data_IF_013411884442
#
_entry.id   IF_013411884442
#
_cell.length_a   1.000
_cell.length_b   1.000
_cell.length_c   1.000
_cell.angle_alpha   90.00
_cell.angle_beta   90.00
_cell.angle_gamma   90.00
#
_symmetry.space_group_name_H-M   'P 1'
#
loop_
_entity.id
_entity.type
_entity.pdbx_description
1 polymer ?
#
# COMPACT_ATOMS: atom_id res chain seq x y z
N UNK A 1 -6.78 -14.75 -24.30
CA UNK A 1 -7.34 -13.10 -23.89
C UNK A 1 -9.25 -12.69 -24.48
N UNK A 2 -8.14 -12.51 -25.93
CA UNK A 2 -9.12 -12.03 -26.80
C UNK A 2 -10.23 -12.53 -27.23
N UNK A 3 -10.55 -13.60 -26.58
CA UNK A 3 -12.02 -13.98 -26.89
C UNK A 3 -13.07 -13.89 -25.73
N UNK A 4 -12.67 -13.97 -24.65
CA UNK A 4 -13.12 -13.92 -23.34
C UNK A 4 -13.68 -11.97 -23.71
N UNK A 5 -12.87 -11.37 -23.66
CA UNK A 5 -12.96 -9.88 -23.15
C UNK A 5 -14.02 -9.61 -24.55
N UNK A 6 -13.61 -10.02 -25.72
CA UNK A 6 -14.33 -9.58 -26.95
C UNK A 6 -15.48 -10.30 -27.32
N UNK A 7 -16.58 -10.70 -26.30
CA UNK A 7 -17.84 -11.22 -26.57
C UNK A 7 -17.83 -12.57 -27.41
N UNK A 8 -16.63 -13.26 -27.50
CA UNK A 8 -16.44 -14.52 -28.30
C UNK A 8 -17.54 -16.01 -27.69
N UNK A 9 -16.90 -16.06 -26.55
CA UNK A 9 -17.36 -17.14 -25.62
C UNK A 9 -18.57 -17.21 -24.88
N UNK A 10 -18.77 -15.76 -23.89
CA UNK A 10 -19.81 -15.28 -23.73
C UNK A 10 -20.21 -14.02 -24.05
N UNK A 11 -21.35 -13.68 -23.93
CA UNK A 11 -22.11 -12.60 -24.07
C UNK A 11 -21.14 -11.28 -23.35
N UNK A 12 -21.02 -10.39 -24.07
CA UNK A 12 -20.46 -8.62 -22.98
C UNK A 12 -20.89 -8.83 -21.99
N UNK A 13 -22.39 -8.29 -21.60
CA UNK A 13 -23.24 -8.31 -20.86
C UNK A 13 -23.47 -9.58 -19.34
N UNK A 14 -22.57 -10.57 -19.65
CA UNK A 14 -22.12 -11.51 -18.68
C UNK A 14 -21.19 -11.40 -17.96
N UNK A 15 -19.93 -10.27 -18.79
CA UNK A 15 -19.13 -10.18 -17.98
C UNK A 15 -18.90 -9.45 -16.77
N UNK A 16 -19.61 -8.33 -16.42
CA UNK A 16 -19.93 -8.15 -14.86
C UNK A 16 -20.46 -9.25 -14.17
N UNK A 17 -21.25 -10.05 -14.25
CA UNK A 17 -21.07 -10.59 -13.58
C UNK A 17 -20.21 -11.83 -12.95
N UNK A 18 -19.13 -12.13 -14.31
CA UNK A 18 -18.33 -13.30 -13.51
C UNK A 18 -16.92 -12.57 -12.49
N UNK A 19 -17.15 -11.57 -12.85
CA UNK A 19 -15.89 -10.41 -12.26
C UNK A 19 -16.39 -10.11 -10.93
N UNK A 20 -17.80 -10.04 -10.58
CA UNK A 20 -18.45 -9.73 -9.29
C UNK A 20 -18.39 -10.80 -8.01
N UNK A 21 -17.40 -10.27 -6.97
CA UNK A 21 -17.68 -10.93 -6.22
C UNK A 21 -18.73 -11.62 -5.31
N UNK A 22 -18.74 -12.59 -4.66
CA UNK A 22 -19.83 -13.20 -4.11
C UNK A 22 -19.95 -12.45 -2.67
N UNK A 23 -21.22 -11.23 -2.67
CA UNK A 23 -21.57 -10.99 -0.42
C UNK A 23 -21.99 -11.99 -0.01
N UNK A 24 -21.51 -12.13 1.57
CA UNK A 24 -22.04 -13.31 2.31
C UNK A 24 -23.29 -11.96 2.94
N UNK A 25 -24.36 -12.64 4.18
CA UNK A 25 -25.37 -12.50 4.72
C UNK A 25 -25.32 -10.88 5.18
N UNK A 26 -24.24 -10.50 5.62
CA UNK A 26 -23.39 -9.55 6.64
C UNK A 26 -23.40 -8.16 5.32
N UNK A 27 -23.20 -8.51 4.22
CA UNK A 27 -22.85 -7.33 3.39
C UNK A 27 -20.98 -7.59 3.50
N UNK A 28 -20.17 -8.64 3.90
CA UNK A 28 -19.40 -8.50 4.02
C UNK A 28 -19.08 -9.52 2.49
N UNK A 29 -17.36 -9.84 2.24
CA UNK A 29 -16.99 -10.34 1.22
C UNK A 29 -15.78 -11.16 2.17
N UNK A 30 -15.51 -12.67 1.47
CA UNK A 30 -14.65 -13.45 1.87
C UNK A 30 -13.47 -13.03 1.53
N UNK A 31 -12.35 -12.66 2.25
CA UNK A 31 -11.39 -12.47 1.60
C UNK A 31 -9.94 -13.49 1.99
N UNK A 32 -8.93 -13.89 1.47
CA UNK A 32 -7.87 -14.81 1.41
C UNK A 32 -6.64 -14.57 2.08
N UNK A 33 -6.91 -13.23 2.38
CA UNK A 33 -5.65 -11.92 2.78
C UNK A 33 -4.68 -11.69 1.80
N UNK A 34 -4.39 -10.76 2.20
CA UNK A 34 -3.10 -9.88 1.37
C UNK A 34 -4.15 -9.16 0.14
N UNK A 35 -3.84 -9.31 -0.89
CA UNK A 35 -4.46 -8.60 -1.96
C UNK A 35 -6.21 -9.64 -2.32
N UNK A 36 -6.30 -10.47 -1.97
CA UNK A 36 -7.11 -11.61 -2.22
C UNK A 36 -8.24 -10.79 -1.91
N UNK A 37 -9.16 -10.12 -1.82
CA UNK A 37 -9.93 -9.77 -1.07
C UNK A 37 -11.29 -10.51 -1.08
N UNK A 38 -11.83 -11.43 -2.45
CA UNK A 38 -13.22 -11.39 -2.80
C UNK A 38 -12.81 -12.83 -3.56
N UNK A 39 -14.11 -13.57 -3.47
CA UNK A 39 -14.04 -14.76 -4.91
C UNK A 39 -15.44 -14.13 -5.92
N UNK A 40 -15.37 -14.27 -7.19
CA UNK A 40 -16.35 -14.12 -7.97
C UNK A 40 -16.55 -16.08 -8.44
N UNK A 41 -17.14 -15.87 -9.44
CA UNK A 41 -17.40 -16.90 -9.80
C UNK A 41 -16.90 -18.16 -10.89
N UNK A 42 -15.60 -18.50 -9.86
CA UNK A 42 -14.22 -19.57 -10.43
C UNK A 42 -12.96 -18.45 -10.41
N UNK A 43 -13.36 -17.38 -9.72
CA UNK A 43 -11.84 -16.44 -9.54
C UNK A 43 -11.97 -15.90 -8.77
N UNK A 44 -10.76 -15.81 -7.40
CA UNK A 44 -10.55 -14.68 -6.15
C UNK A 44 -10.23 -13.60 -6.74
N UNK A 45 -10.81 -12.46 -6.45
CA UNK A 45 -10.83 -10.88 -6.85
C UNK A 45 -9.82 -10.17 -6.25
N UNK A 46 -9.01 -9.27 -6.80
CA UNK A 46 -8.56 -8.15 -6.32
C UNK A 46 -9.67 -7.14 -5.88
N UNK A 47 -10.42 -6.52 -5.17
CA UNK A 47 -11.53 -5.86 -5.11
C UNK A 47 -10.30 -4.25 -4.34
N UNK A 48 -10.43 -3.45 -5.41
CA UNK A 48 -9.79 -2.43 -4.99
C UNK A 48 -10.27 -0.92 -6.19
N UNK A 49 -10.47 0.11 -5.50
CA UNK A 49 -10.48 1.08 -6.28
C UNK A 49 -10.33 1.82 -7.72
N UNK A 50 -9.07 1.01 -7.73
CA UNK A 50 -8.32 0.92 -9.19
C UNK A 50 -7.38 -0.21 -9.64
N UNK A 51 -7.41 -0.10 -10.99
CA UNK A 51 -7.33 -1.23 -11.45
C UNK A 51 -7.59 -2.78 -10.98
N UNK A 52 -8.90 -2.59 -10.85
CA UNK A 52 -9.67 -4.01 -10.40
C UNK A 52 -9.15 -5.18 -11.05
N UNK A 53 -8.91 -6.29 -10.05
CA UNK A 53 -8.59 -7.59 -10.63
C UNK A 53 -9.11 -8.75 -10.29
N UNK A 54 -8.90 -9.58 -11.23
CA UNK A 54 -9.35 -11.17 -11.01
C UNK A 54 -7.96 -12.06 -10.71
N UNK A 55 -8.00 -12.92 -10.22
CA UNK A 55 -6.54 -12.98 -9.62
C UNK A 55 -6.35 -14.40 -9.22
N UNK A 56 -6.90 -15.92 -9.90
CA UNK A 56 -6.38 -16.90 -9.18
C UNK A 56 -4.83 -16.75 -9.74
N UNK A 57 -4.78 -17.68 -8.04
CA UNK A 57 -3.05 -17.47 -7.98
C UNK A 57 -2.92 -19.38 -7.33
N UNK A 58 -1.81 -19.88 -7.87
CA UNK A 58 -2.04 -21.46 -7.30
C UNK A 58 0.06 -21.51 -7.09
N UNK A 59 -0.18 -22.56 -6.05
CA UNK A 59 0.90 -22.89 -5.57
C UNK A 59 2.36 -22.34 -5.09
N UNK A 60 2.11 -21.05 -5.17
CA UNK A 60 2.88 -20.48 -5.47
C UNK A 60 4.07 -20.15 -6.22
N UNK A 61 3.52 -20.60 -7.44
CA UNK A 61 4.48 -21.18 -8.67
C UNK A 61 3.43 -20.33 -9.88
N UNK A 62 2.59 -20.22 -10.32
CA UNK A 62 1.26 -19.41 -11.17
C UNK A 62 0.69 -18.36 -10.82
N UNK A 63 0.55 -17.12 -10.95
CA UNK A 63 -0.32 -16.57 -11.45
C UNK A 63 -0.93 -16.10 -12.36
N UNK A 64 -2.04 -15.88 -12.39
CA UNK A 64 -2.80 -15.04 -13.61
C UNK A 64 -3.66 -13.79 -13.14
N UNK A 65 -3.46 -12.77 -13.52
CA UNK A 65 -4.56 -11.54 -13.14
C UNK A 65 -4.69 -10.52 -14.60
N UNK A 66 -6.37 -10.35 -14.14
CA UNK A 66 -7.41 -10.03 -15.37
C UNK A 66 -7.37 -9.18 -14.73
N UNK A 67 -6.90 -7.47 -15.44
CA UNK A 67 -7.27 -6.80 -15.16
C UNK A 67 -8.72 -5.75 -16.13
N UNK A 68 -9.83 -6.07 -16.01
CA UNK A 68 -10.84 -6.43 -16.58
C UNK A 68 -11.56 -4.96 -17.24
N UNK A 69 -10.70 -3.90 -16.43
CA UNK A 69 -11.22 -2.25 -17.24
C UNK A 69 -10.02 -1.70 -17.71
N UNK A 70 -8.92 -2.56 -17.84
CA UNK A 70 -7.82 -1.88 -18.09
C UNK A 70 -7.01 -2.47 -19.61
N UNK A 71 -8.24 -3.64 -20.14
CA UNK A 71 -7.79 -4.24 -20.79
C UNK A 71 -6.06 -5.13 -21.24
N UNK A 72 -6.20 -5.45 -19.79
CA UNK A 72 -4.26 -6.36 -19.32
C UNK A 72 -4.42 -7.50 -18.63
N UNK A 73 -4.09 -8.44 -19.37
CA UNK A 73 -3.87 -9.51 -18.81
C UNK A 73 -2.08 -10.02 -18.42
N UNK A 74 -1.72 -10.30 -16.96
CA UNK A 74 -0.77 -11.04 -16.51
C UNK A 74 -0.56 -12.68 -16.56
N UNK A 75 -0.02 -13.54 -17.14
CA UNK A 75 0.28 -14.29 -16.79
C UNK A 75 2.18 -14.85 -16.84
N UNK A 76 1.75 -15.50 -15.29
CA UNK A 76 3.36 -15.69 -14.60
C UNK A 76 3.58 -16.82 -14.27
N UNK A 77 4.52 -17.67 -14.67
CA UNK A 77 4.77 -18.97 -14.21
C UNK A 77 6.19 -18.87 -14.11
N UNK A 78 6.60 -19.39 -12.97
CA UNK A 78 8.20 -19.92 -12.19
C UNK A 78 8.35 -20.74 -12.09
N UNK A 79 9.67 -21.41 -12.41
CA UNK A 79 9.83 -22.84 -12.41
C UNK A 79 10.26 -23.02 -10.52
N UNK A 80 10.44 -22.26 -9.62
CA UNK A 80 11.00 -22.23 -8.23
C UNK A 80 9.51 -22.69 -7.24
N UNK A 81 9.60 -22.93 -6.51
CA UNK A 81 8.07 -23.21 -5.66
C UNK A 81 8.69 -22.11 -4.49
N UNK A 82 7.56 -21.55 -4.21
CA UNK A 82 7.03 -20.64 -3.08
C UNK A 82 7.85 -19.02 -4.22
N UNK A 83 8.25 -18.88 -5.10
CA UNK A 83 8.57 -17.34 -5.91
C UNK A 83 7.61 -16.36 -5.82
N UNK A 84 6.19 -17.37 -5.28
CA UNK A 84 4.96 -16.31 -5.16
C UNK A 84 5.21 -15.08 -6.31
N UNK A 85 4.29 -15.79 -7.63
CA UNK A 85 4.78 -14.32 -8.43
C UNK A 85 3.44 -13.33 -8.10
N UNK A 86 2.34 -13.79 -7.47
CA UNK A 86 1.11 -13.19 -7.08
C UNK A 86 1.54 -11.74 -5.91
N UNK A 87 2.62 -11.92 -5.36
CA UNK A 87 3.60 -10.69 -4.84
C UNK A 87 3.88 -9.83 -5.67
N UNK A 88 4.57 -9.70 -6.99
CA UNK A 88 4.71 -8.49 -7.86
C UNK A 88 4.44 -8.59 -9.19
N UNK A 89 2.89 -9.63 -9.46
CA UNK A 89 2.28 -9.25 -10.42
C UNK A 89 1.31 -7.76 -10.63
N UNK A 90 1.23 -7.13 -9.99
CA UNK A 90 1.07 -5.49 -9.53
C UNK A 90 2.18 -4.77 -10.31
N UNK A 91 3.70 -5.06 -9.56
CA UNK A 91 4.93 -4.33 -10.29
C UNK A 91 5.28 -4.82 -11.43
N UNK A 92 4.77 -6.00 -12.43
CA UNK A 92 4.27 -6.26 -13.65
C UNK A 92 3.98 -5.17 -14.34
N UNK A 93 2.37 -5.11 -13.70
CA UNK A 93 1.30 -4.37 -14.58
C UNK A 93 1.91 -2.73 -14.75
N UNK A 94 2.92 -2.35 -13.75
CA UNK A 94 3.29 -0.93 -13.86
C UNK A 94 3.85 -0.58 -15.06
N UNK A 95 4.25 -1.47 -15.84
CA UNK A 95 5.21 -1.17 -17.14
C UNK A 95 4.17 -0.99 -17.84
N UNK A 96 2.85 -1.50 -17.73
CA UNK A 96 2.26 -1.36 -18.86
C UNK A 96 1.11 -0.10 -18.60
N UNK A 97 0.44 0.19 -17.13
CA UNK A 97 -0.22 0.59 -16.36
C UNK A 97 0.44 1.46 -15.41
N UNK A 98 1.27 2.97 -15.95
CA UNK A 98 2.36 3.48 -15.43
C UNK A 98 1.59 4.10 -13.70
N UNK A 99 0.24 4.23 -13.65
CA UNK A 99 -0.26 4.73 -12.17
C UNK A 99 -0.74 3.24 -11.37
N UNK A 100 0.06 1.95 -11.99
CA UNK A 100 -0.15 1.21 -10.61
C UNK A 100 1.47 1.01 -9.82
N UNK A 101 2.81 2.58 -10.60
CA UNK A 101 3.83 2.29 -9.64
C UNK A 101 3.55 2.25 -8.16
N UNK A 102 4.45 1.47 -7.59
CA UNK A 102 4.29 1.98 -6.56
C UNK A 102 4.47 3.45 -5.78
N UNK A 103 5.81 3.63 -6.95
CA UNK A 103 6.79 5.55 -6.66
C UNK A 103 5.16 6.55 -7.24
N UNK A 104 4.02 6.04 -7.51
CA UNK A 104 3.01 6.88 -7.87
C UNK A 104 2.23 6.62 -6.39
N UNK A 105 2.09 6.00 -5.63
CA UNK A 105 1.46 6.48 -4.63
C UNK A 105 0.47 5.11 -4.86
N UNK A 106 1.01 4.32 -5.52
CA UNK A 106 -0.01 2.69 -5.59
C UNK A 106 -0.03 1.84 -4.62
N UNK A 107 -1.80 1.77 -3.91
CA UNK A 107 -1.83 0.66 -2.97
C UNK A 107 -1.80 1.72 -1.55
N UNK A 108 -1.65 3.25 -1.76
CA UNK A 108 -2.24 3.86 -0.92
C UNK A 108 -3.32 4.41 -0.81
N UNK A 109 -4.54 4.76 0.19
CA UNK A 109 -5.42 4.91 0.59
C UNK A 109 -5.83 5.86 -0.78
N UNK A 110 -6.63 6.00 -1.19
CA UNK A 110 -7.44 7.45 -2.26
C UNK A 110 -6.50 9.28 -1.79
N UNK A 111 -7.01 9.94 -0.52
CA UNK A 111 -6.74 10.50 -0.07
C UNK A 111 -4.69 10.89 0.39
N UNK A 112 -4.61 9.68 0.70
CA UNK A 112 -3.02 9.74 0.93
C UNK A 112 -2.42 9.43 -1.01
N UNK A 113 -2.51 9.18 -1.37
CA UNK A 113 -2.18 9.39 -3.04
C UNK A 113 -2.26 10.67 -3.67
N UNK A 114 -3.52 11.03 -3.78
CA UNK A 114 -3.94 12.42 -3.95
C UNK A 114 -2.46 13.22 -3.48
N UNK A 115 -2.35 13.32 -1.93
CA UNK A 115 -1.52 13.89 -1.17
C UNK A 115 0.28 13.85 -1.91
N UNK A 116 0.31 12.29 -2.12
CA UNK A 116 1.85 11.65 -2.44
C UNK A 116 2.03 12.29 -3.74
N UNK A 117 0.87 12.13 -4.63
CA UNK A 117 1.08 12.26 -6.45
C UNK A 117 1.65 14.19 -5.84
N UNK A 118 1.10 15.15 -5.40
CA UNK A 118 1.55 16.72 -5.20
C UNK A 118 2.63 16.53 -5.02
N UNK A 119 3.27 16.14 -3.70
CA UNK A 119 4.41 15.97 -3.30
C UNK A 119 5.68 15.85 -3.81
N UNK A 120 5.32 14.33 -4.80
CA UNK A 120 5.81 13.86 -5.87
C UNK A 120 6.65 15.22 -6.76
N UNK A 121 5.65 15.95 -7.28
CA UNK A 121 5.52 16.90 -8.23
C UNK A 121 6.65 18.22 -7.77
N UNK A 122 6.32 18.40 -6.12
CA UNK A 122 6.44 19.81 -5.42
C UNK A 122 7.80 19.55 -4.34
N UNK A 123 7.78 18.54 -4.14
CA UNK A 123 8.63 18.10 -3.19
C UNK A 123 8.13 18.05 -2.13
N UNK A 124 9.01 16.97 -0.74
CA UNK A 124 7.72 16.67 0.48
C UNK A 124 8.32 17.90 1.19
N UNK A 125 9.16 18.92 0.96
CA UNK A 125 9.23 20.01 1.88
C UNK A 125 7.46 20.98 2.08
N UNK A 126 6.98 20.25 1.29
CA UNK A 126 5.49 21.07 1.35
C UNK A 126 4.35 20.37 2.09
N UNK A 127 4.93 19.21 2.47
CA UNK A 127 3.81 18.59 3.09
C UNK A 127 2.78 19.14 4.12
N UNK A 128 3.84 19.84 4.77
CA UNK A 128 2.84 20.61 5.92
C UNK A 128 1.74 21.56 5.50
N UNK A 129 2.33 21.94 4.69
CA UNK A 129 1.36 23.26 3.58
C UNK A 129 -0.08 22.40 3.08
N UNK A 130 0.36 21.70 2.08
CA UNK A 130 -0.53 20.42 1.45
C UNK A 130 -1.37 20.09 2.49
N UNK A 131 -0.92 19.38 3.46
CA UNK A 131 -1.97 19.05 4.80
C UNK A 131 -2.61 20.15 5.12
N UNK A 132 -2.32 21.25 5.89
CA UNK A 132 -3.17 22.09 5.81
C UNK A 132 -4.29 22.81 4.58
N UNK A 133 -3.48 22.88 3.25
CA UNK A 133 -4.55 23.08 2.35
C UNK A 133 -5.47 21.75 1.98
N UNK A 134 -5.09 20.61 2.45
CA UNK A 134 -6.18 19.71 2.37
C UNK A 134 -7.63 19.71 3.31
N UNK A 135 -7.05 19.79 5.13
CA UNK A 135 -7.85 20.12 5.39
C UNK A 135 -9.06 21.49 5.35
N UNK A 136 -8.47 22.44 5.27
CA UNK A 136 -9.11 23.68 4.76
C UNK A 136 -9.99 23.57 3.52
N UNK A 137 -9.71 22.43 2.90
CA UNK A 137 -10.88 22.19 1.81
C UNK A 137 -12.24 21.09 2.16
N UNK A 138 -11.28 20.28 3.21
CA UNK A 138 -12.43 19.56 3.65
C UNK A 138 -12.09 19.41 5.13
N UNK A 139 -12.51 19.35 5.91
CA UNK A 139 -12.73 19.47 7.30
C UNK A 139 -12.88 18.04 7.90
N UNK A 140 -13.38 17.49 7.46
CA UNK A 140 -13.66 15.57 7.32
C UNK A 140 -11.83 15.09 6.64
N UNK A 141 -11.39 15.48 6.04
CA UNK A 141 -9.66 15.16 6.02
C UNK A 141 -8.89 14.58 6.79
N UNK A 142 -8.88 13.45 7.23
CA UNK A 142 -8.34 12.86 7.95
C UNK A 142 -6.61 11.77 7.71
N UNK A 143 -5.92 11.78 8.77
CA UNK A 143 -5.01 11.10 7.65
C UNK A 143 -4.79 10.26 8.89
N UNK A 144 -5.09 8.60 9.16
CA UNK A 144 -4.92 7.74 10.20
C UNK A 144 -3.80 7.31 10.58
N UNK A 145 -3.00 7.29 11.91
CA UNK A 145 -1.55 7.02 11.88
C UNK A 145 -1.39 5.65 11.34
N UNK A 146 -1.92 4.65 11.20
CA UNK A 146 -1.50 3.12 10.32
C UNK A 146 -1.08 3.63 9.02
N UNK A 147 -2.07 4.55 8.33
CA UNK A 147 -2.02 4.94 6.90
C UNK A 147 -0.76 5.33 6.50
N UNK A 148 -0.21 6.62 7.39
CA UNK A 148 0.62 7.51 7.44
C UNK A 148 2.07 6.88 7.28
N UNK A 149 1.87 5.76 8.78
CA UNK A 149 2.90 5.12 9.06
C UNK A 149 3.32 3.97 7.87
N UNK A 150 2.08 3.24 7.00
CA UNK A 150 2.55 2.39 6.12
C UNK A 150 2.74 3.48 4.65
N UNK A 151 2.56 5.03 4.69
CA UNK A 151 3.35 5.49 4.10
C UNK A 151 4.77 5.71 3.92
N UNK A 152 4.77 5.74 5.22
CA UNK A 152 6.52 6.35 5.69
C UNK A 152 7.09 4.95 5.10
N UNK A 153 6.78 3.87 5.58
CA UNK A 153 7.44 2.44 5.21
C UNK A 153 7.65 2.24 3.79
N UNK A 154 6.23 2.56 3.29
CA UNK A 154 6.80 2.09 1.49
C UNK A 154 7.47 3.09 1.11
N UNK A 155 8.22 4.12 1.42
CA UNK A 155 9.17 5.46 1.14
C UNK A 155 10.32 4.57 1.46
N UNK A 156 10.70 4.19 2.51
CA UNK A 156 11.93 3.28 2.59
C UNK A 156 12.16 2.13 2.03
N UNK A 157 11.28 1.06 1.95
CA UNK A 157 11.08 0.17 0.94
C UNK A 157 11.58 0.78 -0.65
N UNK A 158 10.94 1.59 -0.96
CA UNK A 158 11.81 2.55 -2.25
C UNK A 158 13.35 3.19 -2.46
N UNK A 159 13.79 2.93 -1.13
CA UNK A 159 15.31 4.10 -0.92
C UNK A 159 15.18 5.60 -0.14
N UNK A 160 14.03 6.14 -0.16
CA UNK A 160 13.52 6.86 0.06
C UNK A 160 13.45 7.85 1.26
N UNK A 161 14.68 7.35 1.97
CA UNK A 161 14.67 7.91 3.79
C UNK A 161 14.32 9.64 4.21
N UNK A 162 14.89 10.28 3.00
CA UNK A 162 14.52 11.44 3.42
C UNK A 162 13.27 11.92 3.69
N UNK A 163 12.43 11.43 2.27
CA UNK A 163 10.99 11.43 2.42
C UNK A 163 10.44 11.24 3.32
N UNK A 164 10.80 9.72 3.40
CA UNK A 164 10.10 8.98 5.12
C UNK A 164 10.43 9.96 6.28
N UNK A 165 11.52 10.13 6.39
CA UNK A 165 11.63 11.17 7.14
C UNK A 165 10.32 11.93 7.48
N UNK A 166 10.30 12.76 6.40
CA UNK A 166 8.83 13.75 6.49
C UNK A 166 7.71 13.39 6.83
N UNK A 167 7.36 11.96 6.12
CA UNK A 167 6.32 11.58 6.72
C UNK A 167 5.94 11.02 8.52
N UNK A 168 7.02 10.82 8.72
CA UNK A 168 6.96 9.98 10.34
C UNK A 168 7.50 11.28 11.23
N UNK A 169 7.85 12.91 10.65
CA UNK A 169 7.33 13.55 11.30
C UNK A 169 6.03 14.16 11.28
N UNK A 170 5.45 13.92 10.06
CA UNK A 170 4.10 14.15 10.30
C UNK A 170 3.23 13.47 11.56
N UNK A 171 3.53 12.26 10.70
CA UNK A 171 2.88 11.34 11.96
C UNK A 171 2.80 11.49 13.69
N UNK A 172 4.01 11.56 14.13
CA UNK A 172 3.99 12.10 15.10
C UNK A 172 3.68 13.18 15.56
N UNK A 173 3.84 14.72 14.35
CA UNK A 173 2.92 16.18 14.96
C UNK A 173 1.70 15.19 14.77
N UNK A 174 1.00 14.01 14.19
CA UNK A 174 -0.50 14.16 14.04
C UNK A 174 -1.32 13.17 15.19
N UNK A 175 0.23 12.55 16.24
CA UNK A 175 -0.46 11.20 17.15
C UNK A 175 1.33 11.23 18.07
N UNK A 176 1.34 12.54 18.70
CA UNK A 176 2.40 12.43 19.76
C UNK A 176 2.30 11.59 20.98
N UNK A 177 1.38 11.14 20.85
CA UNK A 177 1.05 10.27 22.40
C UNK A 177 1.72 8.51 22.31
N UNK A 178 1.46 8.82 20.81
CA UNK A 178 1.73 7.05 20.12
C UNK A 178 3.22 6.41 20.20
N UNK A 179 3.24 5.99 21.38
CA UNK A 179 4.78 5.22 20.59
C UNK A 179 5.33 4.62 19.07
N UNK A 180 4.48 4.49 18.55
CA UNK A 180 4.49 3.57 17.46
C UNK A 180 4.75 4.59 16.27
N UNK A 181 5.15 5.94 16.71
CA UNK A 181 5.62 7.20 15.45
C UNK A 181 6.70 7.56 16.39
N UNK A 182 7.38 7.45 17.00
CA UNK A 182 8.50 7.89 17.53
C UNK A 182 9.68 6.81 16.87
N UNK A 183 9.07 5.43 17.51
CA UNK A 183 9.55 4.17 16.96
C UNK A 183 9.90 4.26 15.34
N UNK A 184 9.34 4.38 14.53
CA UNK A 184 9.41 4.93 12.80
C UNK A 184 10.20 5.56 12.88
N UNK A 185 9.91 6.78 13.25
CA UNK A 185 10.68 8.37 13.28
C UNK A 185 12.31 7.67 13.66
N UNK A 186 12.30 7.43 14.94
CA UNK A 186 14.17 6.71 15.33
C UNK A 186 14.66 6.30 14.44
N UNK A 187 13.89 4.86 14.18
CA UNK A 187 14.51 4.23 13.24
C UNK A 187 14.76 4.73 11.96
N UNK A 188 13.92 5.41 11.13
CA UNK A 188 14.31 6.30 9.99
C UNK A 188 15.82 7.38 10.79
N UNK A 189 16.01 8.19 11.84
CA UNK A 189 17.06 8.76 11.72
C UNK A 189 18.35 7.91 11.60
N UNK A 190 17.82 6.55 12.78
CA UNK A 190 19.12 5.37 12.93
C UNK A 190 19.43 4.96 11.32
N UNK A 191 18.76 4.76 10.37
CA UNK A 191 19.31 4.59 8.96
C UNK A 191 19.85 5.56 8.15
N UNK A 192 19.32 6.53 8.73
CA UNK A 192 20.00 7.83 8.23
C UNK A 192 21.33 8.32 8.73
N UNK A 193 21.80 7.96 9.69
CA UNK A 193 22.92 7.82 10.45
C UNK A 193 22.69 8.51 11.77
N UNK A 194 21.62 9.18 11.54
CA UNK A 194 21.93 10.11 13.04
C UNK A 194 21.51 9.71 14.17
N UNK A 195 22.58 9.48 15.09
CA UNK A 195 22.48 8.45 16.08
C UNK A 195 21.79 9.54 17.03
N UNK A 196 22.28 10.85 17.26
CA UNK A 196 22.07 11.69 18.22
C UNK A 196 20.66 11.50 18.19
N UNK A 197 19.51 11.97 17.15
CA UNK A 197 18.21 12.29 17.01
C UNK A 197 17.73 10.49 17.35
N UNK A 198 18.03 9.66 16.66
CA UNK A 198 18.22 8.64 16.96
C UNK A 198 17.70 7.61 18.26
N UNK A 199 18.72 8.26 18.89
CA UNK A 199 18.85 7.75 20.33
C UNK A 199 17.71 8.57 20.97
N UNK A 200 17.43 9.79 20.90
CA UNK A 200 16.72 10.64 21.39
C UNK A 200 15.07 10.31 21.52
N UNK A 201 14.52 10.06 20.13
CA UNK A 201 13.40 9.24 20.07
C UNK A 201 13.08 7.68 19.90
N UNK A 202 14.06 7.28 20.46
CA UNK A 202 13.89 5.73 21.19
C UNK A 202 14.04 5.81 22.32
N UNK A 203 14.53 6.72 23.37
CA UNK A 203 14.43 7.30 24.75
C UNK A 203 12.34 7.33 24.34
N UNK A 204 12.16 8.39 23.84
CA UNK A 204 10.87 9.15 23.68
C UNK A 204 9.96 8.18 23.71
N UNK A 205 10.06 6.29 22.67
CA UNK A 205 9.55 5.43 22.60
C UNK A 205 9.30 4.63 23.98
N UNK A 206 10.08 4.67 24.61
CA UNK A 206 10.11 3.60 25.44
C UNK A 206 9.81 4.48 26.93
N UNK A 207 9.78 6.15 27.05
CA UNK A 207 9.11 6.57 27.74
C UNK A 207 7.41 6.14 27.54
N UNK A 208 6.75 5.76 26.33
CA UNK A 208 5.17 6.13 26.09
C UNK A 208 4.93 4.55 25.87
N UNK A 209 6.05 3.40 25.69
CA UNK A 209 6.06 2.14 25.55
C UNK A 209 6.99 1.36 26.02
N UNK A 210 7.25 1.17 27.69
CA UNK A 210 8.28 0.41 28.08
C UNK A 210 8.78 -0.62 27.77
N UNK A 211 7.64 -1.50 26.99
CA UNK A 211 7.65 -2.95 26.60
C UNK A 211 8.37 -2.72 25.07
N UNK A 212 8.72 -1.74 24.43
CA UNK A 212 9.32 -1.60 23.26
C UNK A 212 10.69 -2.45 23.03
N UNK A 213 10.77 -3.62 22.44
CA UNK A 213 12.06 -4.18 22.36
C UNK A 213 12.88 -3.90 21.18
N UNK A 214 12.67 -3.21 20.22
CA UNK A 214 13.52 -2.25 19.45
C UNK A 214 13.98 -1.62 20.10
N UNK A 215 13.55 -0.39 20.77
CA UNK A 215 13.91 0.91 21.17
C UNK A 215 15.16 0.32 22.19
N UNK A 216 14.42 -0.45 23.18
CA UNK A 216 15.45 -1.16 24.07
C UNK A 216 16.74 -1.61 23.88
N UNK A 217 17.19 -2.36 22.46
CA UNK A 217 18.09 -2.82 22.33
C UNK A 217 18.53 -1.90 21.55
N UNK A 218 18.44 -0.77 21.03
CA UNK A 218 18.73 -0.05 20.45
C UNK A 218 19.68 0.99 21.06
N UNK A 219 19.15 1.54 22.02
CA UNK A 219 19.65 2.39 23.36
C UNK A 219 20.62 1.51 24.38
N UNK A 220 20.93 0.45 23.84
CA UNK A 220 22.53 -0.81 24.50
C UNK A 220 23.43 -0.50 24.01
N UNK A 221 23.48 -0.50 22.66
CA UNK A 221 24.78 -0.52 22.07
C UNK A 221 25.68 0.47 22.02
#
# INVERSE_FOLDING_TARGET
MLAFFKGKLLQPASLPTLWTPGRLTDGSQRSFGGKLTGYALGWPTVDRPEHRAVAPVSGGRSAVFLYPDDDLALVVLTNLQGANPERFADALAAYYLPDMRVADGFGLPPTLRALHRTLRQRGFSHLTEEVKQARRRDPAYALPEAAVNAWGYSLVEQGQLLNALEIFKLNVRLYPASANTYDSLAETYAALGNKKLATQYYARTLQLNPQNRTAAEYLKQ
#
